data_IF_217465613767
#
_entry.id   IF_217465613767
#
_cell.length_a   1.000
_cell.length_b   1.000
_cell.length_c   1.000
_cell.angle_alpha   90.00
_cell.angle_beta   90.00
_cell.angle_gamma   90.00
#
_symmetry.space_group_name_H-M   'P 1'
#
loop_
_entity.id
_entity.type
_entity.pdbx_description
1 polymer ?
#
# COMPACT_ATOMS: atom_id res chain seq x y z
N UNK A 1 -51.31 -31.92 -45.05
CA UNK A 1 -50.42 -30.58 -45.60
C UNK A 1 -49.94 -29.98 -44.18
N UNK A 2 -48.78 -29.94 -43.84
CA UNK A 2 -48.49 -29.42 -41.89
C UNK A 2 -48.64 -28.02 -42.09
N UNK A 3 -48.91 -27.60 -40.82
CA UNK A 3 -48.49 -26.46 -40.50
C UNK A 3 -47.29 -26.10 -39.61
N UNK A 4 -46.51 -25.38 -40.61
CA UNK A 4 -45.35 -24.77 -39.34
C UNK A 4 -45.05 -23.33 -39.40
N UNK A 5 -45.28 -23.03 -37.55
CA UNK A 5 -44.82 -21.96 -37.43
C UNK A 5 -43.89 -21.55 -37.75
N UNK A 6 -43.53 -20.22 -38.24
CA UNK A 6 -42.19 -20.19 -38.16
C UNK A 6 -42.02 -18.51 -37.18
N UNK A 7 -41.66 -18.72 -36.11
CA UNK A 7 -41.09 -17.32 -35.09
C UNK A 7 -39.87 -16.61 -36.00
N UNK A 8 -40.27 -14.91 -35.77
CA UNK A 8 -39.53 -14.48 -36.18
C UNK A 8 -38.50 -13.42 -35.17
N UNK A 9 -37.34 -14.18 -35.47
CA UNK A 9 -36.91 -14.05 -34.30
C UNK A 9 -35.40 -12.38 -35.09
N UNK A 10 -36.29 -11.37 -34.73
CA UNK A 10 -35.70 -9.89 -34.76
C UNK A 10 -34.29 -10.19 -34.08
N UNK A 11 -33.07 -10.08 -34.86
CA UNK A 11 -32.09 -9.80 -34.14
C UNK A 11 -32.03 -8.25 -34.23
N UNK A 12 -32.06 -7.79 -32.93
CA UNK A 12 -31.59 -6.21 -32.76
C UNK A 12 -30.14 -6.33 -32.86
N UNK A 13 -29.39 -5.69 -34.01
CA UNK A 13 -28.33 -5.28 -34.04
C UNK A 13 -27.77 -4.09 -33.43
N UNK A 14 -27.45 -4.28 -31.85
CA UNK A 14 -26.85 -3.11 -30.75
C UNK A 14 -25.26 -3.03 -31.63
N UNK A 15 -24.96 -1.66 -32.27
CA UNK A 15 -23.89 -2.15 -32.70
C UNK A 15 -23.16 -1.15 -31.05
N UNK A 16 -22.76 -1.73 -30.35
CA UNK A 16 -21.94 -1.28 -29.00
C UNK A 16 -20.50 -0.80 -29.53
N UNK A 17 -20.75 0.34 -30.45
CA UNK A 17 -19.33 0.90 -30.58
C UNK A 17 -18.49 1.20 -29.38
N UNK A 18 -17.63 0.45 -28.91
CA UNK A 18 -16.74 0.39 -27.42
C UNK A 18 -15.70 1.25 -28.28
N UNK A 19 -15.73 2.41 -28.09
CA UNK A 19 -14.71 3.39 -28.27
C UNK A 19 -14.04 3.18 -26.78
N UNK A 20 -12.57 2.04 -27.50
CA UNK A 20 -11.94 1.59 -26.53
C UNK A 20 -10.64 3.05 -26.09
N UNK A 21 -10.88 3.83 -25.23
CA UNK A 21 -9.85 4.79 -25.10
C UNK A 21 -8.72 4.24 -24.09
N UNK A 22 -7.94 4.37 -24.83
CA UNK A 22 -6.53 3.49 -24.23
C UNK A 22 -6.37 4.19 -22.80
N UNK A 23 -5.97 3.55 -21.86
CA UNK A 23 -5.36 3.71 -20.78
C UNK A 23 -4.24 5.20 -21.11
N UNK A 24 -4.29 6.54 -20.98
CA UNK A 24 -2.80 7.09 -20.68
C UNK A 24 -1.91 6.64 -20.57
N UNK A 25 -0.69 6.12 -21.01
CA UNK A 25 -0.01 5.60 -20.70
C UNK A 25 1.29 6.82 -20.25
N UNK A 26 1.24 6.86 -19.27
CA UNK A 26 2.43 8.11 -18.92
C UNK A 26 4.03 7.55 -18.17
N UNK A 27 4.77 6.57 -19.65
CA UNK A 27 5.98 6.41 -19.37
C UNK A 27 6.95 7.61 -19.24
N UNK A 28 7.24 7.36 -17.83
CA UNK A 28 8.34 8.57 -17.25
C UNK A 28 9.53 7.43 -17.23
N UNK A 29 10.37 7.89 -18.41
CA UNK A 29 11.49 7.27 -18.62
C UNK A 29 12.70 8.06 -17.37
N UNK A 30 12.94 7.23 -16.64
CA UNK A 30 14.40 7.56 -15.39
C UNK A 30 15.19 6.88 -15.58
N UNK A 31 16.42 7.89 -16.51
CA UNK A 31 17.88 7.34 -16.30
C UNK A 31 18.84 6.53 -15.87
N UNK A 32 18.67 5.44 -15.76
CA UNK A 32 19.87 4.96 -14.78
C UNK A 32 21.25 5.77 -14.15
N UNK A 33 20.48 6.96 -13.05
CA UNK A 33 20.75 6.94 -12.33
C UNK A 33 21.23 6.22 -10.73
N UNK A 34 22.68 5.38 -11.14
CA UNK A 34 22.81 5.50 -9.20
C UNK A 34 22.61 6.58 -8.66
N UNK A 35 22.06 6.38 -7.81
CA UNK A 35 21.50 7.15 -6.89
C UNK A 35 22.50 7.04 -5.78
N UNK A 36 23.71 7.94 -5.13
CA UNK A 36 25.33 7.74 -4.99
C UNK A 36 24.16 7.27 -2.82
N UNK A 37 24.38 5.69 -2.53
CA UNK A 37 24.30 5.06 -1.73
C UNK A 37 24.43 5.68 0.05
N UNK A 38 24.52 7.48 0.33
CA UNK A 38 24.95 7.91 0.96
C UNK A 38 23.98 9.71 1.48
N UNK A 39 22.80 9.69 0.57
CA UNK A 39 22.02 10.36 0.70
C UNK A 39 20.51 10.35 1.01
N UNK A 40 20.12 10.20 2.25
CA UNK A 40 18.14 10.01 2.54
C UNK A 40 18.06 10.91 1.41
N UNK A 41 17.47 11.05 0.48
CA UNK A 41 16.88 11.51 -0.37
C UNK A 41 15.22 12.00 -0.38
N UNK A 42 15.08 12.76 0.29
CA UNK A 42 13.80 13.77 0.34
C UNK A 42 13.13 13.70 -0.83
N UNK A 43 13.24 13.38 -1.76
CA UNK A 43 12.93 13.99 -3.06
C UNK A 43 12.22 12.29 -3.43
N UNK A 44 11.05 13.07 -4.13
CA UNK A 44 10.47 11.13 -4.55
C UNK A 44 10.02 10.88 -5.80
N UNK A 45 10.39 9.59 -6.29
CA UNK A 45 11.06 9.03 -7.36
C UNK A 45 9.88 9.64 -8.21
N UNK A 46 8.57 9.47 -8.01
CA UNK A 46 7.37 9.93 -8.70
C UNK A 46 6.70 11.11 -7.68
N UNK A 47 6.09 12.21 -8.62
CA UNK A 47 5.78 13.45 -8.11
C UNK A 47 4.25 13.01 -9.25
N UNK A 48 2.60 12.67 -8.55
CA UNK A 48 2.09 12.24 -9.43
C UNK A 48 0.83 13.15 -8.97
N UNK A 49 0.27 13.90 -10.08
CA UNK A 49 -1.28 14.82 -10.02
C UNK A 49 -2.12 14.09 -10.94
N UNK A 50 -3.01 14.18 -10.56
CA UNK A 50 -4.26 13.60 -11.80
C UNK A 50 -5.48 13.54 -11.16
N UNK A 51 -6.50 13.18 -12.10
CA UNK A 51 -7.78 12.86 -11.71
C UNK A 51 -8.26 11.25 -12.39
N UNK A 52 -9.42 11.49 -11.58
CA UNK A 52 -9.89 9.84 -12.27
C UNK A 52 -11.56 9.79 -12.00
N UNK A 53 -12.14 9.55 -12.73
CA UNK A 53 -13.50 9.28 -13.44
C UNK A 53 -14.38 8.09 -13.76
N UNK A 54 -14.69 7.44 -12.81
CA UNK A 54 -15.44 5.95 -13.45
C UNK A 54 -14.34 4.57 -12.76
N UNK A 55 -14.25 3.98 -13.99
CA UNK A 55 -13.57 2.73 -14.12
C UNK A 55 -12.02 3.09 -14.47
N UNK A 56 -11.76 4.52 -14.88
CA UNK A 56 -10.56 4.81 -15.51
C UNK A 56 -9.26 4.68 -14.56
N UNK A 57 -7.91 4.01 -14.82
CA UNK A 57 -6.88 4.21 -13.27
C UNK A 57 -6.11 4.97 -14.69
N UNK A 58 -4.90 5.58 -13.66
CA UNK A 58 -3.47 6.05 -14.39
C UNK A 58 -2.55 4.94 -14.10
N UNK A 59 -1.28 5.28 -14.64
CA UNK A 59 -0.60 3.45 -14.70
C UNK A 59 0.88 4.40 -14.80
N UNK A 60 1.51 4.52 -13.96
CA UNK A 60 3.18 4.70 -13.64
C UNK A 60 4.03 4.34 -13.09
N UNK A 61 5.31 3.74 -14.30
CA UNK A 61 6.71 3.25 -13.84
C UNK A 61 7.27 3.70 -13.03
N UNK A 62 8.53 3.00 -12.87
CA UNK A 62 9.59 3.16 -11.46
C UNK A 62 10.42 1.65 -11.72
N UNK A 63 11.93 2.31 -11.31
CA UNK A 63 12.68 1.00 -10.84
C UNK A 63 12.47 1.23 -9.83
N UNK A 64 13.38 -0.21 -9.13
CA UNK A 64 13.72 -0.46 -8.21
C UNK A 64 14.80 -1.59 -7.61
N UNK A 65 15.17 -1.26 -6.64
CA UNK A 65 16.42 -2.50 -6.31
C UNK A 65 15.42 -3.25 -5.15
N UNK A 66 15.87 -4.59 -4.79
CA UNK A 66 15.57 -5.37 -3.99
C UNK A 66 15.51 -5.04 -2.74
N UNK A 67 14.56 -5.34 -1.49
CA UNK A 67 14.54 -5.00 -0.11
C UNK A 67 14.67 -3.55 0.22
N UNK A 68 14.25 -2.40 -1.55
CA UNK A 68 14.20 -0.84 -0.96
C UNK A 68 12.66 -0.59 -0.58
N UNK A 69 12.74 0.03 0.15
CA UNK A 69 11.14 0.45 0.37
C UNK A 69 10.17 1.50 -0.33
N UNK A 70 9.29 0.77 -1.04
CA UNK A 70 8.34 2.27 -1.29
C UNK A 70 7.59 2.87 -0.21
N UNK A 71 7.41 4.30 -0.45
CA UNK A 71 6.58 5.05 0.63
C UNK A 71 5.50 5.87 -0.27
N UNK A 72 4.44 5.67 -0.11
CA UNK A 72 3.29 6.55 -1.20
C UNK A 72 2.87 7.66 -0.63
N UNK A 73 3.31 9.12 0.10
CA UNK A 73 2.91 10.24 0.58
C UNK A 73 1.57 10.79 -0.52
N UNK A 74 0.23 10.73 0.80
CA UNK A 74 -1.24 10.54 0.08
C UNK A 74 -1.38 12.70 0.28
N UNK A 75 -1.05 13.47 -0.69
CA UNK A 75 -1.48 14.83 -0.51
C UNK A 75 -2.71 15.30 -1.13
N UNK A 76 -3.53 15.69 -0.20
CA UNK A 76 -5.36 16.32 -0.70
C UNK A 76 -5.48 15.46 -1.65
N UNK A 77 -5.63 13.76 -1.20
CA UNK A 77 -6.47 12.86 -2.20
C UNK A 77 -7.10 11.98 -1.25
N UNK A 78 -8.15 12.18 -2.54
CA UNK A 78 -9.11 11.32 -1.32
C UNK A 78 -9.50 9.96 -1.16
N UNK A 79 -9.73 9.82 -0.11
CA UNK A 79 -9.45 8.29 0.47
C UNK A 79 -10.27 7.33 -0.37
N UNK A 80 -10.82 7.35 -1.33
CA UNK A 80 -11.78 6.36 -2.56
C UNK A 80 -10.41 6.36 -3.26
N UNK A 81 -9.60 6.82 -3.67
CA UNK A 81 -8.23 6.15 -4.45
C UNK A 81 -7.52 5.12 -3.69
N UNK A 82 -7.18 3.94 -4.51
CA UNK A 82 -6.81 2.50 -4.45
C UNK A 82 -5.42 2.74 -5.34
N UNK A 83 -4.57 2.40 -3.94
CA UNK A 83 -2.98 2.15 -5.15
C UNK A 83 -2.91 0.43 -4.75
N UNK A 84 -2.39 0.18 -6.26
CA UNK A 84 -1.84 -0.85 -6.37
C UNK A 84 -0.54 -1.41 -6.92
N UNK A 85 0.36 -2.10 -7.18
CA UNK A 85 1.30 -1.98 -7.00
C UNK A 85 2.21 -3.62 -7.96
N UNK A 86 2.65 -3.46 -8.99
CA UNK A 86 2.49 -4.88 -9.34
C UNK A 86 4.50 -4.35 -10.04
N UNK A 87 5.04 -5.60 -9.54
CA UNK A 87 6.49 -6.18 -10.33
C UNK A 87 6.17 -6.73 -11.93
N UNK A 88 7.09 -5.92 -12.77
CA UNK A 88 6.77 -5.93 -14.19
C UNK A 88 7.47 -6.99 -14.79
N UNK A 89 8.62 -7.46 -13.83
CA UNK A 89 10.01 -8.27 -14.35
C UNK A 89 9.47 -10.41 -14.33
N UNK A 90 10.57 -10.88 -14.73
CA UNK A 90 9.79 -12.32 -15.46
C UNK A 90 9.30 -13.18 -14.45
N UNK A 91 9.35 -12.68 -13.14
CA UNK A 91 7.95 -13.18 -12.80
C UNK A 91 7.09 -12.63 -12.34
N UNK A 92 5.74 -12.94 -13.19
CA UNK A 92 4.52 -12.22 -13.49
C UNK A 92 3.44 -13.11 -12.38
N UNK A 93 4.04 -14.11 -11.61
CA UNK A 93 2.66 -14.72 -10.73
C UNK A 93 2.51 -13.92 -9.18
N UNK A 94 2.95 -12.49 -9.01
CA UNK A 94 2.61 -11.86 -8.06
C UNK A 94 1.84 -10.98 -7.68
N UNK A 95 0.94 -11.44 -6.95
CA UNK A 95 0.06 -10.91 -6.07
C UNK A 95 -0.06 -9.71 -6.50
N UNK A 96 -0.98 -8.63 -6.83
CA UNK A 96 -1.14 -7.43 -6.39
C UNK A 96 -0.21 -6.96 -5.27
N UNK A 97 0.73 -6.21 -5.21
CA UNK A 97 1.62 -5.28 -3.83
C UNK A 97 0.68 -4.17 -3.90
N UNK A 98 0.88 -3.96 -2.34
CA UNK A 98 0.21 -2.92 -2.01
C UNK A 98 0.50 -1.49 -2.39
N UNK A 99 0.04 -0.21 -3.17
CA UNK A 99 0.44 0.56 -3.75
C UNK A 99 1.05 1.89 -2.48
N UNK A 100 0.52 1.82 -1.48
CA UNK A 100 0.78 2.97 -0.24
C UNK A 100 1.98 2.67 0.39
N UNK A 101 2.28 1.36 0.63
CA UNK A 101 3.82 1.30 1.30
C UNK A 101 4.27 -0.28 1.36
N UNK A 102 5.47 -0.82 0.87
CA UNK A 102 5.71 -2.07 0.30
C UNK A 102 6.99 -1.82 0.00
N UNK A 103 7.65 -3.34 0.58
CA UNK A 103 9.19 -3.30 0.77
C UNK A 103 9.18 -4.76 -0.78
N UNK A 104 9.94 -4.11 -1.92
CA UNK A 104 9.95 -4.13 -2.79
C UNK A 104 10.96 -5.33 -2.86
N UNK A 105 10.82 -6.70 -3.44
CA UNK A 105 10.63 -8.04 -3.45
C UNK A 105 11.85 -8.42 -4.49
N UNK A 106 12.00 -7.22 -5.60
CA UNK A 106 12.66 -7.63 -6.57
C UNK A 106 13.67 -6.67 -7.25
N UNK A 107 14.82 -6.51 -7.72
CA UNK A 107 15.31 -5.60 -8.56
C UNK A 107 14.67 -5.59 -9.85
N UNK A 108 14.04 -4.16 -10.35
CA UNK A 108 13.70 -4.35 -11.47
C UNK A 108 12.30 -3.55 -11.92
N UNK A 109 11.81 -3.17 -12.73
CA UNK A 109 10.43 -2.08 -12.82
C UNK A 109 9.23 -2.75 -12.50
N UNK A 110 8.98 -1.89 -11.82
CA UNK A 110 7.23 -1.56 -10.78
C UNK A 110 6.79 -0.41 -12.00
N UNK A 111 5.07 -1.43 -11.69
CA UNK A 111 3.56 -0.16 -11.85
C UNK A 111 3.06 -0.25 -10.87
N UNK A 112 3.07 1.56 -10.85
CA UNK A 112 2.24 1.79 -9.61
C UNK A 112 0.78 1.97 -10.70
N UNK A 113 -0.51 1.33 -10.51
CA UNK A 113 -2.16 1.65 -10.67
C UNK A 113 -2.48 2.63 -9.77
N UNK A 114 -2.61 3.67 -10.08
CA UNK A 114 -3.77 4.63 -9.76
C UNK A 114 -5.31 4.31 -10.12
N UNK A 115 -6.12 3.96 -9.16
CA UNK A 115 -7.32 3.54 -9.54
C UNK A 115 -8.61 4.40 -8.60
N UNK A 116 -9.79 4.21 -8.73
CA UNK A 116 -10.79 3.98 -7.14
C UNK A 116 -12.07 2.21 -7.29
N UNK A 117 -12.20 2.57 -6.03
CA UNK A 117 -12.93 1.05 -6.04
C UNK A 117 -14.02 0.88 -6.91
N UNK A 118 -14.79 -0.52 -7.20
CA UNK A 118 -15.35 -0.97 -8.20
C UNK A 118 -16.90 -0.20 -8.02
N UNK A 119 -17.13 -0.61 -6.46
CA UNK A 119 -18.31 0.03 -5.89
C UNK A 119 -18.53 1.80 -6.35
N UNK A 120 -17.85 2.53 -5.61
CA UNK A 120 -17.22 4.17 -5.99
C UNK A 120 -17.42 4.45 -7.53
N UNK A 121 -16.69 3.52 -8.57
CA UNK A 121 -16.72 3.98 -10.49
C UNK A 121 -18.09 3.54 -10.49
N UNK A 122 -19.40 2.75 -10.08
CA UNK A 122 -20.39 1.94 -10.38
C UNK A 122 -21.25 3.31 -9.98
N UNK A 123 -21.05 3.37 -8.74
CA UNK A 123 -22.38 4.86 -8.57
C UNK A 123 -21.73 5.95 -8.34
N UNK A 124 -20.89 6.40 -9.00
CA UNK A 124 -20.85 8.03 -9.15
C UNK A 124 -19.53 8.09 -10.00
N UNK A 125 -20.22 7.03 -11.47
CA UNK A 125 -19.23 7.23 -12.68
C UNK A 125 -18.95 8.18 -13.46
N UNK A 126 -19.56 9.96 -13.21
CA UNK A 126 -18.98 10.63 -13.36
C UNK A 126 -18.42 11.84 -12.57
N UNK A 127 -18.05 11.40 -11.42
CA UNK A 127 -17.20 11.79 -10.13
C UNK A 127 -15.80 12.08 -10.26
N UNK A 128 -15.68 13.35 -10.76
CA UNK A 128 -13.76 14.03 -10.24
C UNK A 128 -13.17 12.82 -8.80
N UNK A 129 -12.22 12.44 -9.10
CA UNK A 129 -11.46 11.90 -7.90
C UNK A 129 -10.39 12.51 -8.22
N UNK A 130 -9.94 13.92 -7.25
CA UNK A 130 -8.33 14.53 -7.58
C UNK A 130 -7.38 14.08 -6.92
N UNK A 131 -6.20 13.17 -7.33
CA UNK A 131 -5.14 12.90 -6.06
C UNK A 131 -3.49 13.58 -6.53
N UNK A 132 -2.79 13.61 -5.74
CA UNK A 132 -1.50 14.34 -5.58
C UNK A 132 -0.83 13.40 -4.27
N UNK A 133 -0.14 12.73 -5.32
CA UNK A 133 0.85 11.35 -4.87
C UNK A 133 2.30 11.68 -5.15
N UNK A 134 2.74 11.44 -3.86
CA UNK A 134 4.75 11.74 -4.33
C UNK A 134 4.97 10.31 -3.62
N UNK A 135 5.96 9.13 -4.90
CA UNK A 135 6.17 8.27 -4.25
C UNK A 135 7.47 8.55 -3.72
N UNK A 136 8.53 7.98 -2.86
CA UNK A 136 9.65 7.82 -2.32
C UNK A 136 9.82 5.87 -2.16
N UNK A 137 11.38 6.24 -2.28
CA UNK A 137 12.43 4.94 -2.18
C UNK A 137 13.43 4.85 -1.79
N UNK A 138 13.48 4.59 -0.75
CA UNK A 138 14.38 4.58 0.59
C UNK A 138 15.11 2.87 0.49
N UNK A 139 16.34 2.98 0.54
CA UNK A 139 17.03 2.00 1.42
C UNK A 139 16.95 1.36 2.92
N UNK A 140 15.96 0.13 3.00
CA UNK A 140 15.40 -0.33 3.96
C UNK A 140 17.41 0.29 4.50
N UNK A 141 17.30 0.63 5.97
CA UNK A 141 18.69 0.69 6.69
C UNK A 141 19.03 -0.49 7.21
N UNK A 142 20.09 -0.72 6.40
CA UNK A 142 20.59 -2.00 7.32
C UNK A 142 21.44 -1.65 8.35
N UNK A 143 20.99 -1.99 9.89
CA UNK A 143 22.35 -2.49 10.33
C UNK A 143 22.25 -3.44 10.40
N UNK A 144 23.59 -4.13 9.43
CA UNK A 144 23.71 -5.56 8.90
C UNK A 144 23.61 -6.59 10.37
N UNK A 145 22.84 -7.47 9.41
CA UNK A 145 22.35 -9.02 9.61
C UNK A 145 21.14 -8.89 10.18
N UNK A 146 20.43 -10.08 9.08
CA UNK A 146 19.04 -9.93 8.71
C UNK A 146 17.81 -10.08 10.31
N UNK A 147 17.48 -9.11 9.69
CA UNK A 147 15.57 -9.22 9.71
C UNK A 147 14.95 -8.95 10.64
N UNK A 148 15.40 -8.43 11.78
CA UNK A 148 14.29 -8.39 12.83
C UNK A 148 14.90 -7.08 13.71
N UNK A 149 14.47 -6.10 13.20
CA UNK A 149 14.53 -4.55 13.92
C UNK A 149 13.86 -4.96 15.32
N UNK A 150 14.42 -5.26 16.35
CA UNK A 150 13.69 -5.48 17.68
C UNK A 150 13.77 -3.88 18.57
N UNK A 151 12.75 -3.16 18.78
CA UNK A 151 12.68 -1.36 19.09
C UNK A 151 12.24 -1.25 20.31
N UNK A 152 11.93 -0.82 21.65
CA UNK A 152 11.79 -0.94 22.64
C UNK A 152 11.01 0.60 22.55
N UNK A 153 9.68 0.46 22.96
CA UNK A 153 9.15 1.89 23.70
C UNK A 153 8.61 2.26 24.58
N UNK A 154 8.78 3.63 24.68
CA UNK A 154 7.87 3.47 26.05
C UNK A 154 6.82 4.60 26.07
N UNK A 155 5.63 3.72 26.51
CA UNK A 155 4.11 4.82 26.73
C UNK A 155 4.01 5.54 27.23
N UNK A 156 2.65 6.09 27.53
CA UNK A 156 2.34 7.29 28.21
C UNK A 156 2.02 6.59 29.20
N UNK A 157 1.29 5.47 29.64
CA UNK A 157 1.17 4.66 31.06
C UNK A 157 2.28 4.05 31.58
N UNK A 158 3.75 4.69 31.06
CA UNK A 158 5.03 4.19 31.67
C UNK A 158 5.73 2.74 31.18
N UNK A 159 4.51 2.04 30.86
CA UNK A 159 4.79 0.99 30.07
C UNK A 159 5.78 1.01 28.88
N UNK A 160 6.59 -0.20 28.84
CA UNK A 160 7.12 -1.21 28.07
C UNK A 160 6.42 -1.68 26.61
N UNK A 161 7.22 -1.61 26.00
CA UNK A 161 6.56 -2.47 24.52
C UNK A 161 7.64 -2.92 23.76
N UNK A 162 8.11 -3.94 23.80
CA UNK A 162 8.96 -4.48 22.63
C UNK A 162 8.15 -5.05 21.07
N UNK A 163 9.11 -4.46 20.06
CA UNK A 163 8.42 -4.71 18.92
C UNK A 163 9.33 -5.55 17.87
N UNK A 164 9.75 -6.48 17.35
CA UNK A 164 10.36 -6.96 15.82
C UNK A 164 9.53 -6.80 14.84
N UNK A 165 10.20 -5.89 14.27
CA UNK A 165 9.44 -5.32 12.58
C UNK A 165 10.28 -7.00 12.30
N UNK A 166 9.71 -7.40 11.19
CA UNK A 166 10.11 -8.57 10.39
C UNK A 166 9.34 -8.42 8.70
N UNK A 167 10.80 -7.73 8.15
CA UNK A 167 10.20 -6.89 6.80
C UNK A 167 10.72 -8.18 5.61
N UNK A 168 9.66 -8.78 5.77
CA UNK A 168 10.20 -9.63 4.79
C UNK A 168 8.98 -9.23 2.90
N UNK A 169 10.01 -9.21 1.68
CA UNK A 169 9.30 -8.80 0.59
C UNK A 169 8.27 -8.88 0.06
N UNK A 170 7.39 -9.86 0.64
CA UNK A 170 6.30 -9.88 0.50
C UNK A 170 4.86 -10.02 1.51
N UNK A 171 5.96 -10.02 2.86
CA UNK A 171 4.84 -10.17 4.47
C UNK A 171 6.03 -9.55 4.94
N UNK A 172 5.40 -8.42 5.13
CA UNK A 172 5.67 -7.78 6.73
C UNK A 172 5.16 -7.77 8.02
N UNK A 173 5.72 -8.37 8.72
CA UNK A 173 4.91 -8.62 9.94
C UNK A 173 5.69 -8.16 11.12
N UNK A 174 4.80 -7.74 12.13
CA UNK A 174 5.38 -7.11 13.15
C UNK A 174 5.14 -8.12 14.31
N UNK A 175 6.27 -8.63 15.29
CA UNK A 175 5.89 -9.31 16.31
C UNK A 175 5.97 -8.58 17.58
N UNK A 176 5.25 -8.21 18.59
CA UNK A 176 5.00 -7.13 19.49
C UNK A 176 4.96 -8.11 20.83
N UNK A 177 5.78 -7.97 21.82
CA UNK A 177 6.07 -8.26 22.87
C UNK A 177 4.81 -7.40 23.78
N UNK A 178 4.15 -7.71 24.55
CA UNK A 178 3.54 -6.85 25.53
C UNK A 178 3.01 -8.17 27.03
N UNK A 179 3.41 -7.55 28.38
CA UNK A 179 2.75 -8.51 29.08
C UNK A 179 3.61 -10.07 29.25
N UNK A 180 4.53 -9.70 29.06
CA UNK A 180 5.32 -11.37 28.37
C UNK A 180 4.45 -12.15 27.52
N UNK A 181 3.68 -11.45 27.02
CA UNK A 181 2.55 -12.37 25.36
C UNK A 181 3.55 -12.16 24.15
N UNK A 182 4.07 -12.99 23.47
CA UNK A 182 4.38 -12.76 22.08
C UNK A 182 3.49 -12.71 20.93
N UNK A 183 3.09 -11.94 20.17
CA UNK A 183 1.95 -11.94 19.17
C UNK A 183 2.26 -11.44 17.84
N UNK A 184 2.42 -12.18 16.83
CA UNK A 184 2.60 -11.89 15.37
C UNK A 184 1.36 -10.86 14.54
N UNK A 185 1.52 -10.21 14.53
CA UNK A 185 0.60 -9.36 13.33
C UNK A 185 1.67 -9.32 12.28
N UNK A 186 0.03 -9.29 10.79
CA UNK A 186 0.77 -9.22 9.76
C UNK A 186 0.46 -7.61 9.59
N UNK A 187 0.68 -7.06 8.26
CA UNK A 187 0.88 -5.38 7.41
C UNK A 187 -0.90 -6.26 7.39
N UNK A 188 -1.64 -5.40 7.87
CA UNK A 188 -3.13 -4.46 7.22
C UNK A 188 -3.37 -3.78 6.27
N UNK A 189 -3.31 -4.10 4.85
CA UNK A 189 -3.67 -2.86 4.14
C UNK A 189 -4.96 -2.13 4.26
N UNK A 190 -5.87 -3.11 4.77
CA UNK A 190 -7.10 -2.08 4.83
C UNK A 190 -6.98 -0.76 5.62
N UNK A 191 -6.68 -0.74 7.12
CA UNK A 191 -6.27 0.01 7.86
C UNK A 191 -5.35 0.76 7.82
N UNK A 192 -4.13 0.22 7.12
CA UNK A 192 -2.82 1.24 6.71
C UNK A 192 -3.11 2.11 5.95
N UNK A 193 -3.14 3.43 6.60
CA UNK A 193 -3.42 4.59 5.12
C UNK A 193 -1.73 5.82 5.53
N UNK A 194 -1.82 5.75 4.17
CA UNK A 194 -0.50 6.63 3.79
C UNK A 194 0.95 6.38 4.35
N UNK A 195 1.54 6.96 5.15
CA UNK A 195 2.50 6.33 5.52
C UNK A 195 2.65 5.77 7.17
N UNK A 196 1.34 5.36 7.59
CA UNK A 196 0.97 4.83 9.03
C UNK A 196 0.70 3.34 8.98
N UNK A 197 1.51 2.26 8.87
CA UNK A 197 1.34 1.32 8.84
C UNK A 197 0.38 0.67 9.90
N UNK A 198 -0.40 -0.66 9.67
CA UNK A 198 -1.13 -1.20 10.93
C UNK A 198 -0.69 -2.29 10.29
N UNK A 199 -0.42 -3.18 11.34
CA UNK A 199 -0.13 -5.02 11.95
C UNK A 199 -1.54 -5.00 12.83
N UNK A 200 -1.70 -6.39 12.12
CA UNK A 200 -2.92 -6.69 12.65
C UNK A 200 -2.97 -8.42 12.69
N UNK A 201 -3.63 -9.12 13.82
CA UNK A 201 -4.38 -10.61 13.64
C UNK A 201 -5.51 -10.44 14.32
N UNK A 202 -6.24 -11.39 14.39
CA UNK A 202 -7.63 -11.41 15.11
C UNK A 202 -7.96 -10.94 16.38
N UNK A 203 -6.55 -10.57 17.18
CA UNK A 203 -7.09 -10.13 18.68
C UNK A 203 -6.35 -8.93 18.67
N UNK A 204 -4.94 -8.60 18.13
CA UNK A 204 -4.19 -7.20 18.29
C UNK A 204 -4.20 -6.95 17.08
N UNK A 205 -4.11 -5.15 17.17
CA UNK A 205 -3.89 -4.19 16.43
C UNK A 205 -2.87 -3.12 16.78
N UNK A 206 -2.19 -2.87 16.29
CA UNK A 206 -0.65 -2.42 16.34
C UNK A 206 -0.54 -1.22 15.07
N UNK A 207 -0.88 0.43 15.62
CA UNK A 207 -0.58 1.39 14.95
C UNK A 207 0.54 2.13 14.79
N UNK A 208 1.55 2.25 13.81
CA UNK A 208 2.48 2.93 13.95
C UNK A 208 2.10 4.26 13.28
N UNK A 209 2.82 5.01 14.00
CA UNK A 209 2.97 6.60 14.06
C UNK A 209 3.91 6.80 11.96
N UNK A 210 4.10 7.57 11.31
CA UNK A 210 4.18 8.42 10.46
C UNK A 210 5.60 7.90 10.01
N UNK A 211 5.85 6.80 9.06
CA UNK A 211 7.13 6.24 8.75
C UNK A 211 7.89 7.33 7.83
N UNK A 212 9.20 7.62 8.44
CA UNK A 212 10.06 8.34 7.69
C UNK A 212 11.04 7.72 7.06
N UNK A 213 11.49 7.85 5.90
CA UNK A 213 12.36 7.27 5.52
C UNK A 213 12.52 5.74 5.39
N UNK A 214 11.29 5.17 5.44
CA UNK A 214 11.20 3.44 5.79
C UNK A 214 11.77 2.78 6.69
N UNK A 215 11.96 3.99 7.44
CA UNK A 215 12.87 2.93 9.00
C UNK A 215 11.66 2.94 10.08
N UNK A 216 11.06 1.83 10.47
CA UNK A 216 10.10 1.41 10.71
C UNK A 216 10.43 2.06 12.90
N UNK A 217 12.02 1.60 12.81
CA UNK A 217 12.09 1.94 13.95
C UNK A 217 12.14 2.69 15.03
N UNK A 218 12.47 3.91 14.09
CA UNK A 218 12.27 5.03 14.51
C UNK A 218 10.74 6.15 14.16
N UNK A 219 9.80 5.87 14.22
CA UNK A 219 8.58 6.40 14.38
C UNK A 219 7.90 5.97 15.56
N UNK A 220 6.92 6.44 16.15
CA UNK A 220 6.46 6.56 16.99
C UNK A 220 5.02 5.93 17.23
N UNK A 221 5.01 4.25 17.87
CA UNK A 221 3.47 3.61 18.01
C UNK A 221 2.79 4.52 18.66
N UNK A 222 1.57 4.99 17.41
CA UNK A 222 0.08 5.30 17.83
C UNK A 222 -0.34 4.06 19.46
N UNK A 223 -0.55 3.02 18.72
CA UNK A 223 -1.63 2.34 19.43
C UNK A 223 -1.10 0.56 19.77
N UNK A 224 -1.31 -0.16 20.50
CA UNK A 224 -1.37 -1.25 20.66
C UNK A 224 -3.03 -1.45 21.33
N UNK A 225 -3.76 -2.41 20.60
CA UNK A 225 -4.97 -2.31 20.79
C UNK A 225 -5.68 -4.12 21.17
N UNK A 226 -6.03 -4.21 21.71
CA UNK A 226 -6.86 -5.66 21.60
C UNK A 226 -8.42 -5.47 21.62
N UNK A 227 -8.67 -5.97 20.15
CA UNK A 227 -9.76 -6.46 19.40
C UNK A 227 -10.72 -6.80 19.60
N UNK A 228 -10.30 -7.76 20.84
CA UNK A 228 -11.19 -8.75 21.20
C UNK A 228 -11.75 -8.66 22.79
N UNK A 229 -11.46 -8.01 23.77
CA UNK A 229 -11.35 -7.48 24.58
C UNK A 229 -13.38 -6.22 24.92
N UNK A 230 -13.17 -5.57 23.49
CA UNK A 230 -14.22 -4.73 23.51
C UNK A 230 -14.89 -4.99 22.10
N UNK A 231 -15.87 -4.22 22.35
CA UNK A 231 -16.79 -4.28 20.58
C UNK A 231 -15.95 -3.48 19.49
N UNK A 232 -15.00 -2.37 20.10
CA UNK A 232 -14.54 -0.92 19.41
C UNK A 232 -12.91 -1.28 19.65
N UNK A 233 -12.61 -2.56 20.62
CA UNK A 233 -11.42 -2.77 20.59
C UNK A 233 -10.84 -1.89 21.85
N UNK A 234 -10.29 -2.76 22.73
CA UNK A 234 -9.36 -2.08 24.27
C UNK A 234 -8.09 -1.83 23.77
N UNK A 235 -7.89 -0.30 24.29
CA UNK A 235 -6.84 0.35 23.93
C UNK A 235 -6.12 -0.01 25.10
N UNK A 236 -4.75 -0.58 24.62
CA UNK A 236 -3.71 -1.02 25.74
C UNK A 236 -2.51 -0.75 25.87
N UNK A 237 -2.01 0.40 25.13
CA UNK A 237 -1.26 1.32 24.93
C UNK A 237 -1.11 2.90 24.26
N UNK A 238 -0.65 3.46 24.46
CA UNK A 238 -1.13 4.76 23.17
C UNK A 238 0.26 5.85 23.03
N UNK A 239 0.69 6.30 22.89
CA UNK A 239 2.05 7.10 22.27
C UNK A 239 3.16 7.01 22.91
N UNK A 240 3.36 5.30 22.13
CA UNK A 240 4.86 4.55 22.54
C UNK A 240 6.02 5.25 21.70
N UNK A 241 6.87 5.86 22.41
CA UNK A 241 7.91 6.82 21.47
C UNK A 241 9.92 5.75 22.02
N UNK A 242 10.27 5.68 20.97
CA UNK A 242 11.95 4.48 20.98
C UNK A 242 12.05 5.44 22.22
N UNK A 243 13.20 4.44 22.64
CA UNK A 243 13.84 4.50 23.97
C UNK A 243 15.60 4.04 23.37
#
# INVERSE_FOLDING_TARGET
MGFLAIAIFVTAGCASNVNSNTGKKHDVHIDDRSVPTNQGSNNPVLNIEGNLTGYNSQEYTFKANSNQVLRVVRENTSDNVVLTLQYLGTNTNIEALSGDFQVLPYKGEYKLVVSQTRNDARHNPNAEIKFNLKAYITDQQSNSNQHNSVVNYKCDSNKTLDVTYHLANRNSTATVSYENTLQLLKFDPQYSKQNNPVFSNSRYMLSIGTVKEGVFGDSTVYSLIDLQKSKDGYLLLQNCQKI
#
